data_IF_623256932830
#
_entry.id   IF_623256932830
#
_cell.length_a   1.000
_cell.length_b   1.000
_cell.length_c   1.000
_cell.angle_alpha   90.00
_cell.angle_beta   90.00
_cell.angle_gamma   90.00
#
_symmetry.space_group_name_H-M   'P 1'
#
loop_
_entity.id
_entity.type
_entity.pdbx_description
1 polymer ?
#
# COMPACT_ATOMS: atom_id res chain seq x y z
N UNK A 1 23.03 15.98 4.25
CA UNK A 1 24.22 15.22 4.75
C UNK A 1 24.80 14.99 5.20
N UNK A 2 25.56 16.73 5.59
CA UNK A 2 26.56 16.47 6.15
C UNK A 2 26.57 17.59 7.06
N UNK A 3 26.20 17.43 8.66
CA UNK A 3 26.12 18.64 9.61
C UNK A 3 27.52 19.17 9.79
N UNK A 4 28.59 18.19 9.69
CA UNK A 4 29.82 18.30 10.47
C UNK A 4 30.60 19.07 9.76
N UNK A 5 31.25 20.43 9.81
CA UNK A 5 31.92 21.28 9.02
C UNK A 5 33.14 20.51 8.83
N UNK A 6 34.17 19.70 10.08
CA UNK A 6 35.35 18.86 9.46
C UNK A 6 35.29 17.92 8.86
N UNK A 7 34.24 17.47 7.74
CA UNK A 7 34.15 16.70 6.66
C UNK A 7 34.29 17.15 5.64
N UNK A 8 35.30 16.89 4.48
CA UNK A 8 35.12 17.61 2.97
C UNK A 8 34.67 16.01 1.72
N UNK A 9 33.28 16.46 1.61
CA UNK A 9 32.82 15.35 0.52
C UNK A 9 33.44 15.72 -0.44
N UNK A 10 33.95 14.95 -1.26
CA UNK A 10 34.10 15.39 -2.56
C UNK A 10 33.40 13.72 -3.64
N UNK A 11 33.07 14.14 -5.16
CA UNK A 11 32.48 13.16 -5.56
C UNK A 11 33.50 13.42 -6.89
N UNK A 12 33.97 11.99 -7.51
CA UNK A 12 34.71 11.96 -8.61
C UNK A 12 33.93 10.64 -9.28
N UNK A 13 33.93 11.67 -10.86
CA UNK A 13 33.44 10.73 -12.16
C UNK A 13 34.24 10.83 -13.26
N UNK A 14 34.99 9.47 -13.69
CA UNK A 14 35.29 9.01 -14.36
C UNK A 14 34.82 9.39 -16.15
N UNK A 15 35.33 10.12 -17.05
CA UNK A 15 35.13 10.12 -18.11
C UNK A 15 34.74 9.27 -18.87
N UNK A 16 33.97 8.83 -19.66
CA UNK A 16 33.35 7.84 -20.49
C UNK A 16 32.34 6.65 -19.99
N UNK A 17 31.65 6.89 -19.02
CA UNK A 17 30.38 6.20 -18.21
C UNK A 17 29.29 7.47 -19.23
N UNK A 18 28.89 7.16 -20.18
CA UNK A 18 27.71 7.68 -20.26
C UNK A 18 26.19 7.03 -20.08
N UNK A 19 26.14 5.91 -20.12
CA UNK A 19 25.27 5.19 -19.67
C UNK A 19 25.70 3.53 -19.01
N UNK A 20 24.28 3.57 -18.08
CA UNK A 20 24.94 1.99 -17.81
C UNK A 20 23.79 1.36 -17.18
N UNK A 21 23.12 0.13 -17.00
CA UNK A 21 21.88 -0.81 -16.82
C UNK A 21 22.12 -0.98 -14.99
N UNK A 22 21.14 -0.54 -14.28
CA UNK A 22 21.26 -0.93 -13.02
C UNK A 22 19.93 -0.58 -12.56
N UNK A 23 19.46 -1.00 -11.23
CA UNK A 23 18.46 -0.65 -10.05
C UNK A 23 18.53 0.47 -9.84
N UNK A 24 18.59 1.39 -9.46
CA UNK A 24 18.30 2.53 -8.88
C UNK A 24 17.86 2.56 -7.35
N UNK A 25 17.25 1.83 -6.87
CA UNK A 25 17.28 1.17 -5.57
C UNK A 25 17.90 0.57 -4.69
N UNK A 26 18.60 0.13 -5.78
CA UNK A 26 19.98 -1.20 -5.03
C UNK A 26 20.90 -0.53 -4.83
N UNK A 27 21.59 0.93 -6.09
CA UNK A 27 22.56 1.71 -6.06
C UNK A 27 22.10 2.75 -5.15
N UNK A 28 21.18 3.63 -5.29
CA UNK A 28 20.60 4.03 -3.91
C UNK A 28 20.68 3.54 -2.56
N UNK A 29 20.35 2.63 -1.90
CA UNK A 29 20.51 1.66 -0.98
C UNK A 29 21.96 1.72 -0.37
N UNK A 30 22.68 0.96 -1.66
CA UNK A 30 24.62 0.83 -1.53
C UNK A 30 25.16 2.13 -1.12
N UNK A 31 24.80 3.08 -2.30
CA UNK A 31 25.61 4.39 -1.64
C UNK A 31 25.50 4.90 -0.26
N UNK A 32 23.71 5.13 -0.07
CA UNK A 32 23.58 5.57 0.90
C UNK A 32 23.99 4.81 2.63
N UNK A 33 24.27 3.10 2.39
CA UNK A 33 24.90 2.58 3.66
C UNK A 33 26.20 3.02 3.36
N UNK A 34 26.74 2.88 2.29
CA UNK A 34 28.06 3.11 3.09
C UNK A 34 28.97 5.24 3.15
N UNK A 35 28.45 5.49 2.57
CA UNK A 35 28.00 6.74 2.54
C UNK A 35 28.04 7.58 4.27
N UNK A 36 26.71 6.96 5.35
CA UNK A 36 26.30 6.97 6.13
C UNK A 36 27.37 6.22 7.28
N UNK A 37 27.82 5.12 6.58
CA UNK A 37 29.02 4.46 7.64
C UNK A 37 30.59 5.52 7.64
N UNK A 38 30.97 6.63 6.43
CA UNK A 38 32.31 6.68 5.81
C UNK A 38 31.71 8.02 6.98
N UNK A 39 30.70 9.01 7.00
CA UNK A 39 30.32 9.81 8.24
C UNK A 39 30.72 9.55 9.13
N UNK A 40 29.78 8.62 9.57
CA UNK A 40 29.91 8.13 11.21
C UNK A 40 31.26 7.19 11.67
N UNK A 41 32.23 7.16 10.80
CA UNK A 41 33.54 6.68 11.20
C UNK A 41 34.90 7.48 11.08
N UNK A 42 34.18 8.92 10.44
CA UNK A 42 35.14 10.19 10.16
C UNK A 42 35.07 11.00 11.06
N UNK A 43 35.86 11.74 11.79
CA UNK A 43 35.48 12.49 12.99
C UNK A 43 36.66 14.04 12.12
N UNK A 44 37.20 14.00 11.07
CA UNK A 44 37.49 14.97 10.66
C UNK A 44 38.38 14.70 9.40
N UNK A 45 38.44 15.00 7.93
CA UNK A 45 38.80 14.80 7.39
C UNK A 45 38.34 14.96 5.41
N UNK A 46 38.47 13.63 4.56
CA UNK A 46 37.30 13.75 3.62
C UNK A 46 37.10 12.14 3.60
N UNK A 47 35.84 12.39 2.43
CA UNK A 47 34.94 11.15 2.12
C UNK A 47 35.06 11.37 0.72
N UNK A 48 35.15 10.43 -0.18
CA UNK A 48 35.04 10.64 -1.47
C UNK A 48 34.30 8.95 -2.42
N UNK A 49 33.53 10.07 -3.10
CA UNK A 49 32.33 8.64 -3.49
C UNK A 49 32.73 9.10 -4.89
N UNK A 50 32.97 7.91 -5.57
CA UNK A 50 33.86 7.71 -6.90
C UNK A 50 33.08 6.60 -8.34
N UNK A 51 33.36 6.91 -9.40
CA UNK A 51 32.71 6.30 -9.90
C UNK A 51 33.73 5.58 -11.34
N UNK A 52 34.51 4.58 -11.19
CA UNK A 52 35.24 4.08 -12.17
C UNK A 52 35.04 3.30 -12.97
N UNK A 53 36.00 2.90 -14.64
CA UNK A 53 35.36 1.93 -14.71
C UNK A 53 36.38 0.73 -14.76
N UNK A 54 36.01 -0.30 -14.49
CA UNK A 54 37.76 -1.25 -14.25
C UNK A 54 37.93 -1.80 -15.49
N UNK A 55 36.91 -1.91 -16.19
CA UNK A 55 37.19 -3.03 -17.37
C UNK A 55 36.16 -2.46 -18.47
N UNK A 56 36.24 -3.33 -19.56
CA UNK A 56 34.63 -2.66 -20.45
C UNK A 56 33.15 -3.15 -20.32
N UNK A 57 33.40 -3.90 -19.15
CA UNK A 57 32.16 -4.83 -18.49
C UNK A 57 32.46 -4.23 -17.63
N UNK A 58 32.90 -3.72 -16.51
CA UNK A 58 32.72 -3.65 -14.99
C UNK A 58 33.00 -2.20 -14.51
N UNK A 59 32.20 -2.03 -13.46
CA UNK A 59 32.08 -0.44 -12.87
C UNK A 59 31.98 -0.48 -11.60
N UNK A 60 32.56 0.25 -11.45
CA UNK A 60 33.32 0.33 -9.56
C UNK A 60 32.32 1.81 -8.95
N UNK A 61 31.68 1.58 -7.69
CA UNK A 61 31.00 2.57 -7.06
C UNK A 61 31.76 1.97 -5.97
N UNK A 62 32.37 3.69 -5.44
CA UNK A 62 33.34 3.29 -4.19
C UNK A 62 33.33 4.73 -3.53
N UNK A 63 33.53 4.28 -1.82
CA UNK A 63 33.55 5.68 -0.71
C UNK A 63 34.34 5.33 0.19
N UNK A 64 35.32 6.34 -0.42
CA UNK A 64 36.86 6.32 0.51
C UNK A 64 36.65 7.39 1.69
N UNK A 65 37.04 6.76 2.71
CA UNK A 65 37.60 7.74 4.18
C UNK A 65 38.34 7.76 4.89
N UNK A 66 38.77 9.07 4.89
CA UNK A 66 39.84 9.15 5.85
C UNK A 66 40.04 8.87 7.43
N UNK A 67 38.80 8.04 7.87
CA UNK A 67 38.35 8.03 9.35
C UNK A 67 39.21 7.09 10.04
N UNK A 68 38.92 6.06 11.14
CA UNK A 68 39.62 5.48 11.89
C UNK A 68 40.12 4.08 11.63
N UNK A 69 39.68 3.86 9.92
CA UNK A 69 39.99 2.34 9.32
C UNK A 69 39.65 1.57 10.65
N UNK A 70 39.68 -0.07 9.63
CA UNK A 70 39.32 -1.72 10.22
C UNK A 70 40.58 -2.05 10.35
N UNK A 71 40.25 -3.04 11.74
CA UNK A 71 41.75 -3.55 12.08
C UNK A 71 41.36 -5.52 11.44
N UNK A 72 42.54 -6.19 10.49
CA UNK A 72 42.75 -7.03 9.85
C UNK A 72 41.77 -7.78 10.47
N UNK A 73 41.96 -8.15 11.46
CA UNK A 73 41.17 -9.08 12.29
C UNK A 73 39.38 -9.24 12.55
N UNK A 74 39.30 -7.70 12.05
CA UNK A 74 37.61 -7.55 11.91
C UNK A 74 37.28 -7.45 10.72
N UNK A 75 37.70 -7.09 9.68
CA UNK A 75 37.40 -7.31 7.78
C UNK A 75 36.47 -8.14 7.48
N UNK A 76 36.97 -9.75 8.29
CA UNK A 76 35.64 -10.81 7.48
C UNK A 76 34.60 -10.93 8.07
N UNK A 77 34.37 -9.90 9.26
CA UNK A 77 33.40 -10.09 10.50
C UNK A 77 32.47 -8.88 9.95
N UNK A 78 33.14 -7.42 9.13
CA UNK A 78 31.84 -6.65 9.63
C UNK A 78 31.03 -6.93 8.70
N UNK A 79 30.84 -7.67 7.21
CA UNK A 79 29.39 -7.99 6.67
C UNK A 79 28.51 -8.74 7.43
N UNK A 80 29.02 -9.66 8.76
CA UNK A 80 28.03 -10.31 9.61
C UNK A 80 27.02 -9.21 9.95
N UNK A 81 25.69 -9.71 10.67
CA UNK A 81 24.97 -9.04 10.68
C UNK A 81 24.59 -8.83 12.43
N UNK A 82 24.94 -7.70 12.69
CA UNK A 82 24.60 -7.57 13.74
C UNK A 82 26.41 -6.82 14.67
N UNK A 83 27.36 -7.52 14.11
CA UNK A 83 29.07 -7.11 14.49
C UNK A 83 28.78 -5.92 14.26
N UNK A 84 29.36 -5.09 15.27
CA UNK A 84 29.95 -3.97 15.92
C UNK A 84 31.36 -4.21 16.04
N UNK A 85 32.64 -3.23 16.08
CA UNK A 85 34.10 -3.43 16.43
C UNK A 85 33.61 -2.84 17.88
N UNK A 86 34.15 -3.69 19.28
CA UNK A 86 34.45 -3.50 20.16
C UNK A 86 35.53 -2.14 20.54
N UNK A 87 35.68 -1.18 20.37
CA UNK A 87 36.02 -0.14 20.78
C UNK A 87 35.78 1.25 21.63
N UNK A 88 36.81 2.19 21.85
CA UNK A 88 36.45 3.53 22.46
C UNK A 88 35.71 4.28 21.46
N UNK A 89 35.32 4.25 20.62
CA UNK A 89 34.46 4.91 19.28
C UNK A 89 33.35 3.96 18.88
N UNK A 90 32.50 3.90 20.00
CA UNK A 90 31.57 2.97 19.42
C UNK A 90 30.10 4.10 19.14
N UNK A 91 30.14 3.91 17.52
CA UNK A 91 29.08 5.16 17.24
C UNK A 91 27.80 4.03 17.11
N UNK A 92 26.42 4.55 17.68
CA UNK A 92 25.33 4.26 17.40
C UNK A 92 25.33 3.52 16.03
N UNK A 93 24.45 2.34 15.82
CA UNK A 93 24.46 1.64 14.50
C UNK A 93 23.92 -0.01 14.83
N UNK A 94 23.36 -0.67 14.07
CA UNK A 94 22.70 -2.14 13.69
C UNK A 94 23.15 -2.48 13.28
N UNK A 95 24.25 -2.23 12.74
CA UNK A 95 25.17 -3.53 12.46
C UNK A 95 24.51 -4.34 11.34
N UNK A 96 23.74 -3.94 10.63
CA UNK A 96 22.88 -4.33 9.24
C UNK A 96 23.50 -4.07 8.17
N UNK A 97 24.23 -2.21 8.11
CA UNK A 97 24.21 -1.85 6.59
C UNK A 97 24.88 -2.64 5.66
N UNK A 98 26.36 -2.96 6.33
CA UNK A 98 27.10 -3.50 5.41
C UNK A 98 26.51 -5.10 4.96
N UNK A 99 25.88 -5.88 5.92
CA UNK A 99 25.40 -7.22 5.56
C UNK A 99 24.12 -7.23 4.61
N UNK A 100 23.46 -5.47 4.59
CA UNK A 100 22.59 -5.86 3.71
C UNK A 100 23.68 -5.39 2.38
N UNK A 101 24.38 -4.62 2.34
CA UNK A 101 25.60 -4.37 0.83
C UNK A 101 26.13 -5.86 0.66
N UNK A 102 25.88 -6.51 1.76
CA UNK A 102 26.82 -7.82 0.97
C UNK A 102 25.63 -8.60 0.12
N UNK A 103 24.33 -8.61 0.84
CA UNK A 103 23.07 -9.07 0.05
C UNK A 103 23.04 -8.79 -1.16
N UNK A 104 23.06 -7.47 -1.24
CA UNK A 104 22.51 -6.90 -2.48
C UNK A 104 23.36 -7.25 -3.26
N UNK A 105 24.79 -7.18 -3.30
CA UNK A 105 26.41 -7.56 -4.06
C UNK A 105 25.84 -9.18 -4.36
N UNK A 106 25.57 -9.92 -3.80
CA UNK A 106 25.18 -11.16 -4.21
C UNK A 106 24.08 -11.11 -5.09
N UNK A 107 22.44 -10.78 -4.95
CA UNK A 107 21.78 -10.73 -5.69
C UNK A 107 22.05 -10.22 -6.99
N UNK A 108 22.53 -9.44 -7.16
CA UNK A 108 23.00 -8.45 -7.92
C UNK A 108 24.70 -8.98 -9.03
N UNK A 109 24.81 -10.22 -8.81
CA UNK A 109 26.37 -10.99 -9.26
C UNK A 109 27.66 -9.62 -8.97
N UNK A 110 27.27 -8.91 -8.03
CA UNK A 110 28.36 -7.95 -8.25
C UNK A 110 29.35 -8.25 -6.92
N UNK A 111 30.26 -7.41 -6.63
CA UNK A 111 31.39 -8.11 -5.80
C UNK A 111 31.30 -6.57 -5.21
N UNK A 112 31.57 -6.84 -3.77
CA UNK A 112 32.11 -6.06 -2.87
C UNK A 112 33.57 -6.23 -1.99
N UNK A 113 34.43 -4.93 -2.26
CA UNK A 113 35.22 -4.91 -2.25
C UNK A 113 35.48 -4.46 -0.91
N UNK A 114 36.38 -4.85 -0.02
CA UNK A 114 37.13 -3.50 1.40
C UNK A 114 38.40 -3.51 1.73
N UNK A 115 39.08 -2.56 1.20
CA UNK A 115 39.88 -2.23 1.81
C UNK A 115 40.27 -1.42 2.66
N UNK A 116 40.71 -1.15 3.81
CA UNK A 116 41.40 -0.64 5.33
C UNK A 116 42.04 -1.15 6.09
N UNK A 117 42.79 0.12 6.60
CA UNK A 117 43.66 -0.11 7.75
C UNK A 117 43.50 1.18 8.92
N UNK A 118 43.93 0.30 9.98
CA UNK A 118 43.64 0.62 11.33
C UNK A 118 44.55 2.44 11.34
N UNK A 119 43.53 3.30 11.30
CA UNK A 119 44.20 4.73 11.69
C UNK A 119 44.44 5.41 9.84
N UNK A 120 43.87 5.15 9.32
CA UNK A 120 44.55 5.55 7.19
C UNK A 120 43.13 5.93 6.91
N UNK A 121 41.96 4.87 7.50
CA UNK A 121 40.93 5.06 7.01
C UNK A 121 40.16 3.95 6.18
N UNK A 122 39.35 4.08 5.31
CA UNK A 122 38.50 2.42 4.70
C UNK A 122 38.37 3.16 3.17
N UNK A 123 38.39 1.91 2.18
CA UNK A 123 37.76 1.89 0.81
C UNK A 123 36.64 0.85 0.78
N UNK A 124 35.58 1.26 0.29
CA UNK A 124 34.50 0.13 0.00
C UNK A 124 34.01 0.22 -1.20
N UNK A 125 34.30 -1.09 -2.18
CA UNK A 125 34.10 -0.82 -3.36
C UNK A 125 32.98 -1.64 -3.63
N UNK A 126 32.21 -1.58 -4.52
CA UNK A 126 30.61 -1.60 -4.82
C UNK A 126 31.02 -2.03 -6.57
N UNK A 127 30.88 -3.47 -7.58
CA UNK A 127 31.76 -3.34 -8.50
C UNK A 127 30.56 -4.09 -9.23
N UNK A 128 29.81 -3.78 -10.31
CA UNK A 128 28.83 -4.00 -10.93
C UNK A 128 29.12 -4.32 -12.62
N UNK A 129 28.26 -4.93 -13.10
CA UNK A 129 28.85 -4.92 -14.80
C UNK A 129 27.47 -3.85 -15.40
N UNK A 130 28.67 -3.16 -16.56
CA UNK A 130 28.23 -1.81 -17.10
C UNK A 130 26.93 -2.33 -18.10
N UNK A 131 26.63 -3.45 -18.52
CA UNK A 131 25.89 -3.99 -19.37
C UNK A 131 24.72 -4.66 -19.01
N UNK A 132 23.53 -4.39 -19.29
CA UNK A 132 22.39 -5.16 -19.49
C UNK A 132 22.37 -6.89 -19.74
N UNK A 133 23.49 -7.78 -19.26
CA UNK A 133 23.71 -9.14 -19.66
C UNK A 133 23.43 -10.00 -18.42
N UNK A 134 22.82 -9.40 -17.19
CA UNK A 134 21.89 -10.28 -16.82
C UNK A 134 21.14 -11.65 -16.90
N UNK A 135 21.54 -13.15 -16.92
CA UNK A 135 20.67 -14.07 -17.28
C UNK A 135 19.02 -13.95 -16.82
N UNK A 136 18.89 -13.29 -15.77
CA UNK A 136 17.57 -13.84 -15.32
C UNK A 136 16.96 -12.22 -15.08
N UNK A 137 17.93 -11.15 -15.51
CA UNK A 137 17.19 -9.82 -15.40
C UNK A 137 15.72 -9.43 -15.96
N UNK A 138 14.82 -8.53 -15.42
CA UNK A 138 13.73 -8.48 -15.96
C UNK A 138 14.18 -7.56 -16.50
N UNK A 139 13.98 -7.45 -18.29
CA UNK A 139 14.51 -6.14 -18.94
C UNK A 139 12.98 -5.67 -19.12
N UNK A 140 12.45 -4.23 -18.74
CA UNK A 140 11.40 -3.78 -19.30
C UNK A 140 11.95 -3.08 -21.17
N UNK A 141 10.96 -4.03 -21.42
CA UNK A 141 10.77 -3.60 -22.98
C UNK A 141 10.24 -1.89 -22.75
N UNK A 142 11.44 -1.41 -23.71
CA UNK A 142 10.75 0.20 -24.08
C UNK A 142 9.23 -0.21 -24.72
N UNK A 143 8.07 -0.35 -24.23
CA UNK A 143 6.78 -0.44 -24.41
C UNK A 143 6.47 1.02 -23.79
N UNK A 144 6.70 1.63 -24.78
CA UNK A 144 5.96 3.23 -24.67
C UNK A 144 4.54 2.78 -24.42
N UNK A 145 4.19 2.31 -22.67
CA UNK A 145 2.96 2.35 -22.82
C UNK A 145 2.34 3.89 -23.25
N UNK A 146 1.57 3.62 -24.38
CA UNK A 146 0.46 4.58 -24.78
C UNK A 146 -0.80 4.83 -23.98
N UNK A 147 -0.63 5.90 -22.89
CA UNK A 147 -1.63 6.37 -21.38
C UNK A 147 -2.81 6.80 -22.55
N UNK A 148 -2.92 6.80 -24.18
CA UNK A 148 -3.79 7.66 -24.83
C UNK A 148 -5.37 6.54 -24.91
N UNK A 149 -5.10 5.54 -24.38
CA UNK A 149 -6.56 4.53 -24.34
C UNK A 149 -7.19 4.76 -23.20
N UNK A 150 -6.87 5.23 -22.21
CA UNK A 150 -7.93 5.13 -20.91
C UNK A 150 -9.09 6.17 -21.21
N UNK A 151 -9.33 6.83 -21.85
CA UNK A 151 -10.58 7.68 -21.88
C UNK A 151 -11.79 7.23 -23.12
N UNK A 152 -12.38 6.15 -22.55
CA UNK A 152 -13.42 5.48 -23.27
C UNK A 152 -14.91 4.88 -22.35
N UNK A 153 -15.04 6.02 -21.73
CA UNK A 153 -15.91 5.66 -20.54
C UNK A 153 -17.59 6.26 -21.29
N UNK A 154 -18.32 5.75 -22.05
CA UNK A 154 -19.32 6.09 -22.52
C UNK A 154 -20.40 6.99 -21.54
N UNK A 155 -20.53 8.26 -21.66
CA UNK A 155 -21.47 9.34 -21.19
C UNK A 155 -22.94 8.68 -21.46
N UNK A 156 -23.45 8.38 -20.77
CA UNK A 156 -24.88 8.12 -20.77
C UNK A 156 -25.33 9.52 -19.58
N UNK A 157 -26.38 10.13 -20.29
CA UNK A 157 -27.38 10.70 -19.77
C UNK A 157 -28.27 9.88 -18.77
N UNK A 158 -28.50 10.50 -17.79
CA UNK A 158 -29.52 9.99 -16.81
C UNK A 158 -29.29 10.48 -15.11
N UNK A 159 -30.56 11.55 -15.12
CA UNK A 159 -30.90 12.19 -13.93
C UNK A 159 -30.12 13.19 -13.76
N UNK A 160 -30.75 14.30 -13.63
CA UNK A 160 -30.04 15.61 -13.15
C UNK A 160 -30.37 15.98 -11.67
N UNK A 161 -29.51 15.42 -10.71
CA UNK A 161 -29.60 15.63 -9.25
C UNK A 161 -28.15 15.36 -8.22
N UNK A 162 -27.21 15.18 -9.10
CA UNK A 162 -25.47 15.33 -8.45
C UNK A 162 -24.81 16.41 -9.55
N UNK A 163 -24.40 17.43 -9.04
CA UNK A 163 -23.87 18.48 -9.51
C UNK A 163 -22.01 18.35 -8.92
N UNK A 164 -21.83 18.30 -10.31
CA UNK A 164 -20.32 18.82 -10.41
C UNK A 164 -19.52 18.16 -9.35
N UNK A 165 -18.87 16.91 -9.15
CA UNK A 165 -17.76 16.48 -8.72
C UNK A 165 -16.88 16.88 -9.88
N UNK A 166 -16.34 18.19 -9.23
CA UNK A 166 -15.39 18.77 -10.05
C UNK A 166 -14.16 17.05 -10.20
N UNK A 167 -13.06 17.47 -11.54
CA UNK A 167 -12.39 16.70 -11.58
C UNK A 167 -11.22 16.69 -10.22
N UNK A 168 -10.73 17.46 -9.50
CA UNK A 168 -10.25 17.49 -8.01
C UNK A 168 -10.35 16.87 -7.51
N UNK A 169 -12.12 16.53 -6.96
CA UNK A 169 -12.88 15.07 -6.21
C UNK A 169 -12.47 13.56 -6.64
N UNK A 170 -11.90 13.34 -7.82
CA UNK A 170 -11.62 11.99 -8.12
C UNK A 170 -9.98 11.41 -7.41
N UNK A 171 -9.30 11.96 -6.87
CA UNK A 171 -7.94 12.24 -6.40
C UNK A 171 -8.01 11.63 -5.26
N UNK A 172 -7.18 10.30 -4.52
CA UNK A 172 -7.93 9.92 -3.44
C UNK A 172 -7.15 11.15 -1.99
N UNK A 173 -7.45 10.95 -0.88
CA UNK A 173 -7.71 11.81 0.00
C UNK A 173 -6.51 11.05 0.76
N UNK A 174 -5.17 11.76 1.21
CA UNK A 174 -4.11 11.13 2.03
C UNK A 174 -4.43 12.42 3.43
N UNK A 175 -3.85 11.50 4.58
CA UNK A 175 -3.82 12.89 5.82
C UNK A 175 -2.10 12.18 6.20
N UNK A 176 -1.22 13.38 6.36
CA UNK A 176 -0.25 13.53 6.78
C UNK A 176 0.07 14.38 8.14
N UNK A 177 0.05 13.06 9.23
CA UNK A 177 0.99 13.30 10.58
C UNK A 177 2.05 13.49 10.54
N UNK A 178 2.41 14.41 11.14
CA UNK A 178 4.05 14.94 11.52
C UNK A 178 4.11 16.27 12.03
N UNK A 179 4.81 16.02 12.83
CA UNK A 179 5.35 17.29 13.83
C UNK A 179 6.24 18.02 13.24
N UNK A 180 7.36 17.88 12.72
CA UNK A 180 8.28 18.32 11.69
C UNK A 180 7.71 19.18 10.62
N UNK A 181 7.44 20.50 10.51
CA UNK A 181 6.66 21.10 9.27
C UNK A 181 7.49 20.93 7.88
N UNK A 182 8.92 20.76 8.11
CA UNK A 182 9.92 20.54 7.24
C UNK A 182 9.77 19.26 6.60
N UNK A 183 9.58 18.35 7.25
CA UNK A 183 9.19 17.28 6.61
C UNK A 183 7.80 16.64 6.08
N UNK A 184 7.01 17.39 6.69
CA UNK A 184 5.35 17.45 6.18
C UNK A 184 5.31 18.14 4.73
N UNK A 185 5.68 18.84 4.69
CA UNK A 185 5.92 19.69 3.60
C UNK A 185 7.01 19.21 2.39
N UNK A 186 7.93 18.34 2.74
CA UNK A 186 9.08 17.72 1.92
C UNK A 186 7.29 16.43 1.36
N UNK A 187 6.73 15.55 2.09
CA UNK A 187 6.13 15.05 2.29
C UNK A 187 4.57 15.33 1.33
N UNK A 188 4.27 16.65 1.14
CA UNK A 188 2.99 17.01 0.92
C UNK A 188 3.67 17.41 -0.97
N UNK A 189 5.00 18.22 -0.83
CA UNK A 189 5.19 18.48 -2.36
C UNK A 189 5.73 17.38 -3.18
N UNK A 190 5.94 16.08 -2.27
CA UNK A 190 6.32 15.21 -3.35
C UNK A 190 4.67 14.33 -3.35
N UNK A 191 4.05 14.49 -2.90
CA UNK A 191 2.20 13.86 -3.25
C UNK A 191 1.47 14.82 -3.70
N UNK A 192 1.06 15.74 -4.19
CA UNK A 192 0.04 16.86 -3.70
C UNK A 192 -0.44 16.46 -5.57
N UNK A 193 0.39 16.23 -6.49
CA UNK A 193 0.37 16.24 -7.69
C UNK A 193 -0.86 14.79 -7.98
N UNK A 194 -0.58 13.92 -7.55
CA UNK A 194 -1.60 12.69 -7.39
C UNK A 194 -2.37 12.65 -6.33
N UNK A 195 -2.40 13.28 -5.06
CA UNK A 195 -3.21 12.90 -4.63
C UNK A 195 -3.55 14.36 -3.70
N UNK A 196 -4.89 14.21 -3.09
CA UNK A 196 -5.34 15.29 -2.33
C UNK A 196 -4.87 15.02 -0.87
N UNK A 197 -4.53 16.41 -0.22
CA UNK A 197 -3.45 16.43 1.13
C UNK A 197 -4.32 16.91 2.38
N UNK A 198 -4.39 16.23 3.55
CA UNK A 198 -4.64 16.91 4.72
C UNK A 198 -3.40 16.76 5.98
N UNK A 199 -3.16 17.93 6.14
CA UNK A 199 -1.95 17.93 7.15
C UNK A 199 -2.30 18.03 8.72
N UNK A 200 -1.60 17.05 9.72
CA UNK A 200 -2.13 17.51 10.90
C UNK A 200 -0.43 17.81 11.80
N UNK A 201 -0.22 17.95 12.71
CA UNK A 201 1.07 18.09 13.16
C UNK A 201 1.06 17.56 14.24
N UNK A 202 -0.17 16.55 14.92
CA UNK A 202 0.14 15.84 15.71
C UNK A 202 -0.96 14.54 16.04
N UNK A 203 -1.09 13.88 16.87
CA UNK A 203 -1.76 12.41 16.14
C UNK A 203 -3.36 13.02 16.62
N UNK A 204 -3.55 13.79 17.96
CA UNK A 204 -4.64 14.42 18.49
C UNK A 204 -5.24 14.54 17.26
N UNK A 205 -4.71 15.53 16.16
CA UNK A 205 -5.65 16.66 15.32
C UNK A 205 -5.34 15.60 14.42
N UNK A 206 -4.62 14.18 13.91
CA UNK A 206 -4.54 13.77 13.14
C UNK A 206 -6.14 12.86 13.30
N UNK A 207 -6.33 11.83 14.46
CA UNK A 207 -7.21 11.50 15.16
C UNK A 207 -8.28 12.44 14.83
N UNK A 208 -8.72 13.07 15.17
CA UNK A 208 -9.96 14.31 14.87
C UNK A 208 -10.11 14.24 13.57
N UNK A 209 -9.18 14.84 12.70
CA UNK A 209 -9.37 14.73 11.03
C UNK A 209 -9.41 13.67 10.49
N UNK A 210 -8.90 12.58 10.44
CA UNK A 210 -9.09 11.21 10.27
C UNK A 210 -10.90 10.51 10.48
N UNK A 211 -11.40 11.17 11.53
CA UNK A 211 -12.84 11.03 11.91
C UNK A 211 -13.75 11.98 11.18
N UNK A 212 -13.17 12.66 11.09
CA UNK A 212 -14.16 13.69 9.83
C UNK A 212 -13.59 14.18 8.36
N UNK A 213 -12.87 13.72 8.07
CA UNK A 213 -12.55 13.44 6.67
C UNK A 213 -12.46 12.01 6.09
N UNK A 214 -12.11 11.07 6.94
CA UNK A 214 -12.53 9.83 6.48
C UNK A 214 -11.03 9.61 5.24
N UNK A 215 -10.27 10.08 5.37
CA UNK A 215 -9.06 10.01 4.20
C UNK A 215 -8.84 8.55 3.60
N UNK A 216 -8.57 8.05 2.81
CA UNK A 216 -7.99 7.16 1.81
C UNK A 216 -6.73 6.12 2.54
N UNK A 217 -6.02 6.93 2.94
CA UNK A 217 -4.89 6.26 3.59
C UNK A 217 -4.05 7.56 4.59
N UNK A 218 -3.24 7.16 5.81
CA UNK A 218 -2.76 7.80 6.37
C UNK A 218 -1.47 7.43 6.44
N UNK A 219 -0.57 8.54 6.30
CA UNK A 219 0.84 8.60 6.79
C UNK A 219 1.17 9.68 7.81
N UNK A 220 1.78 8.58 8.91
CA UNK A 220 1.85 9.26 10.11
C UNK A 220 3.50 8.87 11.04
N UNK A 221 3.92 10.26 11.24
CA UNK A 221 4.92 9.79 12.37
C UNK A 221 4.78 9.16 13.47
N UNK A 222 5.88 8.19 13.99
CA UNK A 222 5.18 7.59 15.03
C UNK A 222 5.89 8.61 16.63
N UNK A 223 6.92 9.21 16.51
CA UNK A 223 7.16 10.09 17.96
C UNK A 223 6.88 12.13 17.71
N UNK A 224 5.42 11.98 17.91
CA UNK A 224 4.92 13.52 18.18
C UNK A 224 4.33 13.93 19.19
N UNK A 225 4.38 15.06 19.94
CA UNK A 225 3.40 15.45 21.27
C UNK A 225 2.49 14.86 21.21
N UNK A 226 2.13 15.12 22.50
CA UNK A 226 0.71 15.17 22.57
C UNK A 226 -0.53 13.85 22.39
N UNK A 227 -0.12 13.16 21.17
CA UNK A 227 -0.49 12.00 21.19
C UNK A 227 0.09 11.41 19.97
N UNK A 228 0.76 10.16 19.87
CA UNK A 228 2.12 9.60 19.24
C UNK A 228 0.77 8.45 18.19
N UNK A 229 1.78 8.80 17.05
CA UNK A 229 0.86 7.72 16.05
C UNK A 229 0.45 6.23 16.11
N UNK A 230 1.70 5.54 17.37
CA UNK A 230 1.07 4.17 17.91
C UNK A 230 -0.17 4.39 18.12
N UNK A 231 -0.59 5.40 19.30
CA UNK A 231 -1.88 5.43 20.11
C UNK A 231 -2.85 5.79 19.12
N UNK A 232 -2.47 7.20 18.31
CA UNK A 232 -3.75 7.07 17.24
C UNK A 232 -3.80 6.04 16.27
N UNK A 233 -2.88 5.24 15.73
CA UNK A 233 -3.16 4.22 15.00
C UNK A 233 -4.24 3.21 15.75
N UNK A 234 -3.83 2.58 17.40
CA UNK A 234 -4.34 1.83 17.44
C UNK A 234 -6.15 2.42 18.14
N UNK A 235 -6.09 3.59 18.56
CA UNK A 235 -7.41 4.46 18.25
C UNK A 235 -8.34 3.84 16.80
N UNK A 236 -7.94 4.42 15.86
CA UNK A 236 -8.73 4.92 14.87
C UNK A 236 -8.67 2.73 13.95
N UNK A 237 -7.76 1.72 14.69
CA UNK A 237 -7.77 0.67 14.15
C UNK A 237 -9.37 0.11 14.95
N UNK A 238 -9.76 0.06 16.14
CA UNK A 238 -10.33 -0.36 17.37
C UNK A 238 -11.35 0.63 16.93
N UNK A 239 -11.82 2.31 16.16
CA UNK A 239 -13.00 2.45 15.75
C UNK A 239 -13.68 1.68 14.22
N UNK A 240 -15.09 1.37 14.85
CA UNK A 240 -15.75 0.63 13.44
C UNK A 240 -15.79 2.12 11.91
N UNK A 241 -15.47 2.97 12.01
CA UNK A 241 -15.83 3.92 11.43
C UNK A 241 -14.60 4.12 10.43
N UNK A 242 -13.55 3.98 10.95
CA UNK A 242 -12.02 4.42 10.79
C UNK A 242 -10.82 2.79 10.41
N UNK A 243 -11.60 2.00 10.99
CA UNK A 243 -11.03 0.07 10.92
C UNK A 243 -10.52 0.08 9.17
N UNK A 244 -10.99 0.80 8.45
CA UNK A 244 -10.96 0.09 7.31
C UNK A 244 -9.71 0.90 6.64
N UNK A 245 -9.39 2.24 7.37
CA UNK A 245 -8.52 3.18 6.97
C UNK A 245 -7.24 2.55 7.05
N UNK A 246 -6.03 2.25 5.84
CA UNK A 246 -4.99 2.12 5.96
C UNK A 246 -3.83 3.19 6.64
N UNK A 247 -2.84 2.92 7.54
CA UNK A 247 -2.30 3.87 8.05
C UNK A 247 -0.67 3.01 8.08
N UNK A 248 0.17 4.07 7.34
CA UNK A 248 1.59 3.60 7.56
C UNK A 248 2.28 4.83 8.18
N UNK A 249 3.16 3.58 9.04
CA UNK A 249 3.69 4.82 10.65
C UNK A 249 5.30 4.55 9.11
N UNK A 250 5.76 6.59 9.92
CA UNK A 250 7.12 6.59 9.48
C UNK A 250 7.48 6.29 10.91
N UNK A 251 8.95 5.61 11.07
CA UNK A 251 10.43 5.44 12.20
C UNK A 251 11.00 5.71 11.91
N UNK A 252 11.88 6.26 13.28
CA UNK A 252 13.12 6.22 13.07
C UNK A 252 14.20 5.56 13.83
N UNK A 253 13.39 4.39 14.08
CA UNK A 253 13.76 3.03 14.99
C UNK A 253 14.11 1.93 14.30
N UNK A 254 15.37 1.53 14.13
CA UNK A 254 15.80 0.28 13.45
C UNK A 254 15.47 -1.02 14.68
N UNK A 255 14.90 -1.17 16.04
CA UNK A 255 15.24 -2.61 16.65
C UNK A 255 13.82 -3.37 16.69
N UNK A 256 14.01 -4.31 16.47
CA UNK A 256 13.28 -5.34 16.26
C UNK A 256 12.13 -4.97 17.20
N UNK A 257 11.99 -4.75 18.44
CA UNK A 257 10.87 -4.81 19.74
C UNK A 257 9.93 -3.48 18.47
N UNK A 258 10.38 -2.49 18.96
CA UNK A 258 9.81 -1.42 17.89
C UNK A 258 9.22 -1.67 17.10
N UNK A 259 9.72 -2.70 16.16
CA UNK A 259 8.48 -3.42 15.00
C UNK A 259 8.00 -4.27 15.30
N UNK A 260 7.55 -4.91 16.21
CA UNK A 260 6.82 -5.62 16.99
C UNK A 260 5.82 -5.05 17.44
N UNK A 261 5.58 -3.71 18.59
CA UNK A 261 5.18 -2.83 19.21
C UNK A 261 4.18 -2.57 17.91
N UNK A 262 4.96 -1.70 16.83
CA UNK A 262 4.26 -1.77 15.59
C UNK A 262 3.31 -2.32 14.76
N UNK A 263 3.59 -3.38 14.71
CA UNK A 263 2.68 -4.64 14.01
C UNK A 263 1.52 -4.78 15.01
N UNK A 264 1.52 -5.27 16.49
CA UNK A 264 1.12 -5.41 17.78
C UNK A 264 -0.12 -4.29 16.89
N UNK A 265 0.02 -2.90 16.45
CA UNK A 265 -0.57 -1.50 16.59
C UNK A 265 -1.71 -1.81 15.82
N UNK A 266 -1.63 -2.71 15.02
CA UNK A 266 -2.33 -2.68 13.24
C UNK A 266 -2.14 -1.92 12.34
N UNK A 267 -1.10 -1.06 12.37
CA UNK A 267 -0.71 -0.66 11.27
C UNK A 267 -0.58 -1.44 9.83
N UNK A 268 -0.88 -0.98 8.74
CA UNK A 268 -0.78 -1.46 7.72
C UNK A 268 1.02 -1.46 7.13
N UNK A 269 1.58 -0.58 7.00
CA UNK A 269 3.00 -0.51 6.70
C UNK A 269 4.00 0.26 8.04
N UNK A 270 5.16 0.13 7.80
CA UNK A 270 6.20 0.96 7.98
C UNK A 270 7.36 1.50 7.09
N UNK A 271 7.67 2.45 7.39
CA UNK A 271 8.56 2.93 6.34
C UNK A 271 9.60 3.67 7.60
N UNK A 272 10.92 3.48 7.14
CA UNK A 272 11.84 3.46 7.97
C UNK A 272 12.66 5.53 7.66
N UNK A 273 12.85 6.46 8.51
CA UNK A 273 13.21 7.49 7.99
C UNK A 273 14.70 7.11 8.24
N UNK A 274 15.83 8.22 7.26
CA UNK A 274 15.40 9.07 5.97
C UNK A 274 14.89 7.88 4.58
N UNK A 275 13.54 8.29 4.26
CA UNK A 275 12.91 7.67 3.44
C UNK A 275 13.26 8.56 1.96
N UNK A 276 13.39 7.78 0.88
CA UNK A 276 13.05 8.75 -0.49
C UNK A 276 11.51 8.77 -0.49
N UNK A 277 11.01 10.14 -1.36
CA UNK A 277 9.80 10.39 -1.67
C UNK A 277 9.36 9.13 -2.73
N UNK A 278 9.99 8.96 -3.83
CA UNK A 278 9.85 7.68 -4.61
C UNK A 278 9.23 6.18 -3.90
N UNK A 279 9.89 6.05 -2.80
CA UNK A 279 9.47 5.21 -1.87
C UNK A 279 8.31 5.20 -1.06
N UNK A 280 8.03 6.39 -0.41
CA UNK A 280 6.65 6.28 -0.13
C UNK A 280 5.44 6.51 -1.13
N UNK A 281 5.89 7.03 -2.15
CA UNK A 281 5.00 6.81 -3.15
C UNK A 281 4.70 5.42 -3.58
N UNK A 282 5.63 5.08 -4.04
CA UNK A 282 5.18 2.86 -4.67
C UNK A 282 4.33 2.40 -3.30
N UNK A 283 4.71 2.84 -1.68
CA UNK A 283 4.32 2.20 -0.71
C UNK A 283 2.99 2.45 -0.99
N UNK A 284 2.56 3.72 -0.89
CA UNK A 284 1.00 4.37 -0.88
C UNK A 284 0.22 4.14 -2.09
N UNK A 285 0.86 3.97 -3.17
CA UNK A 285 0.23 3.40 -4.34
C UNK A 285 -0.06 2.06 -4.38
N UNK A 286 0.64 0.92 -3.59
CA UNK A 286 0.59 -0.24 -3.74
C UNK A 286 -0.39 -0.73 -2.46
N UNK A 287 -0.35 -0.69 -1.73
CA UNK A 287 -1.63 -0.16 -0.85
C UNK A 287 -3.01 -0.06 -1.20
N UNK A 288 -2.87 1.61 -1.65
CA UNK A 288 -4.44 1.99 -2.43
C UNK A 288 -4.43 0.45 -3.36
N UNK A 289 -3.59 0.11 -4.40
CA UNK A 289 -4.06 -0.67 -5.20
C UNK A 289 -4.43 -2.48 -4.84
N UNK A 290 -3.66 -2.50 -3.92
CA UNK A 290 -3.99 -3.55 -3.01
C UNK A 290 -5.66 -3.85 -2.30
N UNK A 291 -6.24 -3.04 -1.47
CA UNK A 291 -7.42 -2.39 -1.14
C UNK A 291 -8.50 -2.35 -2.58
N UNK A 292 -7.69 -1.60 -3.22
CA UNK A 292 -8.77 -1.76 -4.49
C UNK A 292 -9.46 -3.29 -4.66
N UNK A 293 -8.28 -4.11 -4.86
CA UNK A 293 -8.62 -5.26 -5.60
C UNK A 293 -9.40 -6.43 -4.37
N UNK A 294 -8.61 -6.09 -3.15
CA UNK A 294 -9.86 -6.39 -1.83
C UNK A 294 -11.23 -5.95 -2.24
N UNK A 295 -11.43 -5.17 -2.32
CA UNK A 295 -12.48 -4.06 -2.51
C UNK A 295 -13.65 -5.40 -3.75
N UNK A 296 -13.07 -5.29 -5.03
CA UNK A 296 -13.07 -5.61 -5.74
C UNK A 296 -14.08 -6.99 -5.77
N UNK A 297 -12.65 -7.74 -5.21
CA UNK A 297 -12.95 -9.48 -5.06
C UNK A 297 -14.31 -9.68 -3.72
N UNK A 298 -14.28 -8.59 -2.75
CA UNK A 298 -15.63 -8.95 -1.99
C UNK A 298 -16.99 -8.47 -2.60
N UNK A 299 -17.04 -7.65 -3.14
CA UNK A 299 -18.37 -7.10 -4.24
C UNK A 299 -18.39 -8.30 -5.08
N UNK A 300 -17.80 -9.17 -5.63
CA UNK A 300 -17.75 -10.36 -6.11
C UNK A 300 -18.57 -11.45 -5.08
N UNK A 301 -17.72 -11.92 -4.02
CA UNK A 301 -17.56 -12.76 -2.93
C UNK A 301 -19.46 -12.79 -2.37
N UNK A 302 -19.29 -11.32 -1.81
CA UNK A 302 -20.75 -11.12 -1.36
C UNK A 302 -21.83 -11.40 -2.02
N UNK A 303 -21.87 -11.47 -2.94
CA UNK A 303 -22.81 -11.61 -4.45
C UNK A 303 -23.11 -13.37 -4.60
N UNK A 304 -22.03 -13.69 -4.25
CA UNK A 304 -21.93 -15.22 -4.61
C UNK A 304 -23.02 -16.05 -3.19
N UNK A 305 -22.47 -15.88 -2.22
CA UNK A 305 -23.05 -15.94 -0.89
C UNK A 305 -24.75 -16.08 -0.97
N UNK A 306 -25.07 -15.03 -1.81
CA UNK A 306 -26.62 -14.75 -1.88
C UNK A 306 -27.01 -15.69 -2.53
N UNK A 307 -26.48 -16.65 -3.36
CA UNK A 307 -26.58 -17.48 -4.35
C UNK A 307 -26.98 -18.73 -3.80
N UNK A 308 -26.06 -19.51 -3.11
CA UNK A 308 -25.94 -20.49 -2.36
C UNK A 308 -26.92 -21.16 -1.36
N UNK A 309 -27.35 -20.41 -0.26
CA UNK A 309 -28.19 -20.59 0.87
C UNK A 309 -29.03 -21.11 1.09
N UNK A 310 -29.68 -21.54 -0.26
CA UNK A 310 -31.06 -22.29 -0.87
C UNK A 310 -31.20 -23.16 -1.69
N UNK A 311 -29.75 -24.40 -1.46
CA UNK A 311 -30.08 -25.87 -1.79
C UNK A 311 -29.61 -27.00 -0.65
N UNK A 312 -31.26 -27.66 0.05
CA UNK A 312 -30.29 -28.67 0.98
C UNK A 312 -30.74 -30.05 -0.30
N UNK A 313 -29.31 -29.98 -0.63
CA UNK A 313 -29.27 -31.53 -1.46
C UNK A 313 -28.25 -32.23 -0.50
N UNK A 314 -28.08 -32.93 0.19
CA UNK A 314 -27.90 -34.29 0.46
C UNK A 314 -27.24 -35.15 -0.46
N UNK A 315 -25.39 -34.70 -0.59
CA UNK A 315 -25.17 -36.45 -0.96
C UNK A 315 -23.17 -36.03 -0.46
N UNK A 316 -22.51 -36.70 0.44
CA UNK A 316 -21.51 -36.96 0.27
C UNK A 316 -20.82 -37.13 -0.67
N UNK A 317 -19.82 -36.25 -0.93
CA UNK A 317 -18.55 -36.51 -1.94
C UNK A 317 -17.26 -36.28 -0.71
N UNK A 318 -16.60 -37.56 -1.05
CA UNK A 318 -15.57 -37.93 -0.27
C UNK A 318 -14.23 -37.38 -0.16
N UNK A 319 -13.67 -36.74 0.90
CA UNK A 319 -12.26 -36.05 1.25
C UNK A 319 -11.56 -36.60 0.02
N UNK A 320 -10.84 -35.59 -0.91
CA UNK A 320 -9.35 -36.49 -1.43
C UNK A 320 -8.52 -35.39 -0.44
N UNK A 321 -7.90 -35.69 -0.01
CA UNK A 321 -6.29 -35.15 0.62
C UNK A 321 -5.51 -35.04 -0.27
N UNK A 322 -5.05 -34.10 -1.05
CA UNK A 322 -4.09 -33.16 -1.87
C UNK A 322 -3.77 -32.16 -1.52
N UNK A 323 -2.76 -31.75 -1.04
CA UNK A 323 -1.53 -30.79 -0.64
C UNK A 323 -2.04 -29.16 -1.37
N UNK A 324 -2.59 -28.71 0.06
CA UNK A 324 -2.76 -27.52 -0.48
C UNK A 324 -1.68 -26.76 -0.06
N UNK A 325 -0.82 -26.18 -0.69
CA UNK A 325 -0.31 -24.52 -0.67
C UNK A 325 -1.46 -24.05 -0.02
N UNK A 326 -1.54 -23.40 1.32
CA UNK A 326 -2.39 -22.27 1.79
C UNK A 326 -2.27 -20.62 1.10
N UNK A 327 -2.54 -20.58 -0.10
CA UNK A 327 -3.17 -19.49 -0.59
C UNK A 327 -3.94 -18.67 0.24
N UNK A 328 -3.51 -18.12 1.72
CA UNK A 328 -4.38 -17.23 2.10
C UNK A 328 -5.22 -16.50 1.51
N UNK A 329 -6.29 -16.50 1.34
CA UNK A 329 -7.79 -16.12 0.78
C UNK A 329 -7.75 -14.32 1.32
N UNK A 330 -8.03 -13.84 0.32
CA UNK A 330 -7.94 -12.54 0.02
C UNK A 330 -8.97 -11.29 1.39
N UNK A 331 -9.87 -12.15 1.83
CA UNK A 331 -10.66 -11.62 2.91
C UNK A 331 -9.86 -12.02 4.20
N UNK A 332 -8.73 -12.87 4.70
CA UNK A 332 -8.10 -12.91 5.63
C UNK A 332 -6.94 -11.49 5.89
N UNK A 333 -7.22 -10.46 4.77
CA UNK A 333 -6.86 -9.07 5.40
C UNK A 333 -7.49 -7.96 5.57
N UNK A 334 -9.06 -8.43 5.90
CA UNK A 334 -10.39 -7.53 6.43
C UNK A 334 -9.63 -7.72 8.13
N UNK A 335 -9.75 -6.61 8.35
CA UNK A 335 -10.09 -6.80 10.09
C UNK A 335 -11.10 -7.11 10.98
N UNK A 336 -11.56 -7.53 11.48
CA UNK A 336 -12.53 -8.25 12.25
C UNK A 336 -13.79 -7.59 12.58
N UNK A 337 -13.45 -6.27 12.45
CA UNK A 337 -14.44 -5.56 12.80
C UNK A 337 -14.51 -4.77 11.19
N UNK A 338 -14.27 -4.94 10.15
CA UNK A 338 -14.72 -4.84 8.55
C UNK A 338 -15.59 -5.56 7.92
N UNK A 339 -15.32 -6.90 8.83
CA UNK A 339 -16.11 -7.71 8.10
C UNK A 339 -17.09 -8.23 9.06
N UNK A 340 -17.21 -8.05 10.24
CA UNK A 340 -18.35 -7.43 10.98
C UNK A 340 -19.43 -6.23 10.39
N UNK A 341 -18.95 -5.37 10.11
CA UNK A 341 -19.67 -4.45 9.08
C UNK A 341 -20.10 -4.91 8.04
N UNK A 342 -20.05 -5.66 7.34
CA UNK A 342 -20.14 -6.46 5.82
C UNK A 342 -20.95 -7.19 6.12
N UNK A 343 -20.68 -8.18 7.41
CA UNK A 343 -21.87 -9.06 7.55
C UNK A 343 -23.28 -8.14 7.83
N UNK A 344 -23.19 -7.35 9.11
CA UNK A 344 -24.35 -6.85 9.20
C UNK A 344 -24.98 -5.88 8.22
N UNK A 345 -24.02 -5.70 7.77
CA UNK A 345 -24.58 -4.47 6.02
C UNK A 345 -25.59 -5.52 5.25
N UNK A 346 -24.81 -6.68 4.91
CA UNK A 346 -25.41 -7.87 4.44
C UNK A 346 -26.67 -8.52 4.71
N UNK A 347 -26.65 -8.98 6.40
CA UNK A 347 -28.09 -9.08 7.20
C UNK A 347 -28.89 -8.22 7.20
N UNK A 348 -28.77 -6.81 7.17
CA UNK A 348 -29.80 -6.20 6.77
C UNK A 348 -30.70 -5.62 5.35
N UNK A 349 -29.63 -5.84 4.82
CA UNK A 349 -30.09 -5.82 2.74
C UNK A 349 -30.96 -6.93 2.81
N UNK A 350 -30.18 -8.62 3.14
CA UNK A 350 -31.57 -9.31 3.25
C UNK A 350 -32.84 -9.36 3.30
N UNK A 351 -32.73 -8.81 4.91
CA UNK A 351 -34.01 -9.12 5.70
C UNK A 351 -34.87 -8.32 5.29
N UNK A 352 -34.58 -6.67 4.94
CA UNK A 352 -35.69 -5.60 4.37
C UNK A 352 -35.30 -5.70 2.56
N UNK A 353 -35.32 -6.18 1.61
CA UNK A 353 -34.95 -6.71 0.68
C UNK A 353 -36.29 -6.36 -0.19
N UNK A 354 -37.44 -6.65 0.45
CA UNK A 354 -38.90 -6.48 -0.06
C UNK A 354 -39.70 -5.29 0.60
N UNK A 355 -38.92 -4.66 1.26
CA UNK A 355 -39.46 -3.40 1.77
C UNK A 355 -38.94 -2.25 1.34
N UNK A 356 -40.27 -1.08 0.57
CA UNK A 356 -39.86 -0.05 0.14
C UNK A 356 -38.82 1.02 1.15
N UNK A 357 -38.95 0.45 2.06
CA UNK A 357 -38.17 1.62 3.14
C UNK A 357 -36.56 1.54 3.23
N UNK A 358 -36.09 0.34 2.23
CA UNK A 358 -34.85 -0.36 2.12
C UNK A 358 -33.86 1.10 1.45
N UNK A 359 -33.88 2.54 1.88
CA UNK A 359 -33.10 3.26 1.34
C UNK A 359 -31.86 3.36 2.64
N UNK A 360 -30.97 5.05 1.95
CA UNK A 360 -29.81 4.98 3.21
C UNK A 360 -29.80 5.48 4.35
N UNK A 361 -31.21 6.15 4.80
CA UNK A 361 -31.04 6.62 5.56
C UNK A 361 -31.59 5.52 6.62
N UNK A 362 -32.17 4.88 6.34
CA UNK A 362 -32.71 3.04 7.00
C UNK A 362 -31.58 2.75 7.26
N UNK A 363 -30.75 3.12 6.39
CA UNK A 363 -29.20 1.45 6.72
C UNK A 363 -28.31 2.75 7.81
N UNK A 364 -28.08 3.58 7.44
CA UNK A 364 -27.32 4.78 8.60
C UNK A 364 -27.81 4.30 9.77
N UNK A 365 -29.13 4.55 9.78
CA UNK A 365 -29.81 4.34 11.70
C UNK A 365 -29.60 3.27 11.83
N UNK A 366 -29.61 2.13 11.20
CA UNK A 366 -29.44 0.57 11.47
C UNK A 366 -27.88 0.51 12.06
N UNK A 367 -27.13 1.33 10.97
CA UNK A 367 -25.63 1.05 11.37
C UNK A 367 -24.89 1.69 12.29
N UNK A 368 -25.81 2.90 12.96
CA UNK A 368 -25.41 3.89 13.91
C UNK A 368 -24.63 4.53 13.40
N UNK A 369 -24.01 5.44 11.92
CA UNK A 369 -23.26 5.87 11.16
C UNK A 369 -23.91 7.10 10.62
N UNK A 370 -23.03 8.43 10.40
CA UNK A 370 -23.60 9.28 9.37
C UNK A 370 -23.63 8.93 8.05
N UNK A 371 -24.29 9.61 7.44
CA UNK A 371 -24.47 9.53 6.03
C UNK A 371 -23.50 9.29 5.29
N UNK A 372 -22.30 10.32 5.29
CA UNK A 372 -21.10 10.08 4.50
C UNK A 372 -20.17 9.24 5.58
N UNK A 373 -19.86 9.19 6.57
CA UNK A 373 -19.50 7.83 7.01
C UNK A 373 -19.49 6.39 6.70
N UNK A 374 -21.06 6.21 6.59
CA UNK A 374 -21.44 5.13 5.89
C UNK A 374 -21.11 4.93 3.93
N UNK A 375 -21.21 5.96 3.58
CA UNK A 375 -21.10 5.72 2.37
C UNK A 375 -19.25 5.55 2.10
N UNK A 376 -18.77 6.44 2.82
CA UNK A 376 -17.25 6.20 1.90
C UNK A 376 -16.59 4.60 3.09
N UNK A 377 -17.32 3.99 4.00
CA UNK A 377 -16.76 2.58 4.67
C UNK A 377 -17.11 2.29 3.58
N UNK A 378 -18.62 1.99 2.85
CA UNK A 378 -18.81 0.93 1.75
C UNK A 378 -18.12 1.11 0.49
N UNK A 379 -17.75 2.24 -0.02
CA UNK A 379 -17.26 2.47 -0.74
C UNK A 379 -16.02 1.98 -0.54
N UNK A 380 -15.15 2.15 -0.04
CA UNK A 380 -14.06 1.81 0.75
C UNK A 380 -14.00 0.05 0.60
N UNK A 381 -14.57 -0.40 1.17
CA UNK A 381 -14.39 -2.02 1.26
C UNK A 381 -14.85 -2.80 0.26
N UNK A 382 -16.43 -2.03 -0.49
CA UNK A 382 -16.78 -2.61 -1.68
C UNK A 382 -16.58 -2.24 -2.99
N UNK A 383 -15.51 -1.41 -3.01
CA UNK A 383 -15.06 -0.74 -4.59
C UNK A 383 -16.57 -0.27 -4.66
N UNK A 384 -17.79 0.22 -4.38
CA UNK A 384 -19.24 0.78 -4.73
C UNK A 384 -19.73 1.69 -4.15
N UNK A 385 -20.24 2.58 -4.70
CA UNK A 385 -21.12 3.25 -3.82
C UNK A 385 -23.03 3.10 -3.28
N UNK A 386 -22.93 3.37 -1.83
CA UNK A 386 -23.15 2.64 -1.25
C UNK A 386 -25.15 2.04 -1.67
N UNK A 387 -25.96 3.33 -2.61
CA UNK A 387 -26.74 3.00 -3.31
C UNK A 387 -26.21 1.85 -4.56
N UNK A 388 -25.86 2.05 -5.49
CA UNK A 388 -25.31 0.81 -6.09
C UNK A 388 -25.30 -0.55 -5.67
N UNK A 389 -24.87 -1.11 -4.42
CA UNK A 389 -24.64 -2.22 -3.68
C UNK A 389 -26.00 -2.88 -3.45
N UNK A 390 -26.51 -1.78 -2.80
CA UNK A 390 -28.00 -2.25 -2.72
C UNK A 390 -28.71 -2.15 -3.38
N UNK A 391 -28.37 -1.91 -4.53
CA UNK A 391 -29.30 -1.88 -6.06
C UNK A 391 -28.72 -3.30 -6.50
N UNK A 392 -27.60 -3.52 -6.96
CA UNK A 392 -26.96 -4.64 -6.90
C UNK A 392 -27.08 -5.83 -6.41
N UNK A 393 -27.68 -6.18 -4.80
CA UNK A 393 -28.10 -7.25 -4.13
C UNK A 393 -29.09 -7.34 -4.60
N UNK A 394 -30.06 -6.31 -4.49
CA UNK A 394 -31.52 -6.68 -4.87
C UNK A 394 -31.75 -7.02 -6.57
N UNK A 395 -30.89 -6.95 -7.32
CA UNK A 395 -30.58 -7.58 -8.82
C UNK A 395 -30.53 -9.06 -8.73
N UNK A 396 -29.41 -9.17 -8.02
CA UNK A 396 -29.00 -10.50 -7.79
C UNK A 396 -29.80 -11.50 -7.25
N UNK A 397 -30.97 -10.96 -6.04
CA UNK A 397 -31.96 -11.91 -5.48
C UNK A 397 -32.70 -11.97 -6.55
N UNK A 398 -32.95 -11.07 -7.32
CA UNK A 398 -34.11 -11.07 -8.31
C UNK A 398 -34.06 -12.08 -9.62
N UNK A 399 -32.81 -12.52 -10.15
CA UNK A 399 -32.37 -13.36 -10.74
C UNK A 399 -32.19 -15.08 -9.74
N UNK A 400 -32.09 -14.80 -8.72
CA UNK A 400 -32.74 -16.29 -8.00
C UNK A 400 -34.23 -16.55 -7.81
N UNK A 401 -34.95 -15.74 -7.77
CA UNK A 401 -36.22 -15.83 -7.85
C UNK A 401 -36.54 -16.10 -9.25
N UNK A 402 -36.12 -15.11 -10.62
CA UNK A 402 -36.57 -15.54 -11.80
C UNK A 402 -36.28 -17.16 -12.41
N UNK A 403 -35.08 -18.09 -11.58
CA UNK A 403 -34.59 -19.17 -11.75
C UNK A 403 -36.08 -20.15 -11.12
N UNK A 404 -36.91 -19.37 -10.38
CA UNK A 404 -37.60 -20.12 -9.22
C UNK A 404 -39.23 -20.01 -10.29
N UNK A 405 -39.83 -21.10 -10.71
CA UNK A 405 -41.11 -20.40 -11.43
C UNK A 405 -42.13 -20.03 -11.00
N UNK A 406 -41.99 -20.26 -9.64
CA UNK A 406 -43.53 -19.59 -8.74
C UNK A 406 -44.32 -18.39 -8.71
N UNK A 407 -42.91 -17.47 -8.98
CA UNK A 407 -43.30 -16.01 -9.09
C UNK A 407 -43.31 -15.73 -10.65
N UNK A 408 -44.30 -14.38 -11.09
CA UNK A 408 -44.40 -13.22 -12.16
C UNK A 408 -42.88 -12.48 -12.26
N UNK A 409 -42.86 -11.74 -13.62
CA UNK A 409 -41.85 -10.70 -13.45
C UNK A 409 -41.86 -9.37 -12.35
N UNK A 410 -43.18 -9.29 -12.59
CA UNK A 410 -43.89 -8.30 -11.82
C UNK A 410 -43.82 -8.41 -10.26
N UNK A 411 -44.20 -9.40 -10.07
CA UNK A 411 -44.10 -10.47 -8.47
C UNK A 411 -42.24 -10.35 -8.18
N UNK A 412 -41.51 -10.40 -9.01
CA UNK A 412 -40.12 -10.76 -8.67
C UNK A 412 -39.47 -9.16 -8.47
N UNK A 413 -40.17 -8.12 -9.42
CA UNK A 413 -39.84 -6.64 -9.44
C UNK A 413 -40.27 -5.94 -7.77
N UNK A 414 -41.38 -6.64 -7.60
CA UNK A 414 -41.86 -6.13 -6.00
C UNK A 414 -41.11 -6.66 -5.28
N UNK A 415 -41.13 -8.28 -5.46
CA UNK A 415 -40.58 -8.40 -3.87
C UNK A 415 -38.85 -8.34 -3.49
N UNK A 416 -38.43 -7.96 -4.63
CA UNK A 416 -37.11 -7.52 -4.44
C UNK A 416 -37.38 -6.10 -4.37
N UNK A 417 -38.44 -5.43 -4.16
CA UNK A 417 -38.20 -3.89 -3.79
C UNK A 417 -38.24 -2.58 -4.93
N UNK A 418 -38.13 -3.05 -6.46
CA UNK A 418 -38.53 -2.50 -7.18
C UNK A 418 -39.96 -1.69 -7.39
N UNK A 419 -40.02 -0.62 -7.62
CA UNK A 419 -41.09 0.44 -7.43
C UNK A 419 -41.88 0.56 -9.04
N UNK A 420 -40.96 0.02 -9.86
CA UNK A 420 -40.71 0.35 -11.40
C UNK A 420 -40.40 -0.83 -12.32
N UNK A 421 -41.41 -1.33 -12.96
CA UNK A 421 -41.30 -2.71 -13.67
C UNK A 421 -40.12 -2.36 -14.89
N UNK A 422 -40.19 -1.29 -15.56
CA UNK A 422 -39.60 -0.34 -16.53
C UNK A 422 -38.10 -0.30 -15.66
N UNK A 423 -38.21 0.43 -15.06
CA UNK A 423 -36.52 0.74 -14.06
C UNK A 423 -36.00 -0.83 -13.80
N UNK A 424 -36.78 -1.58 -13.31
CA UNK A 424 -36.44 -3.04 -13.13
C UNK A 424 -35.58 -3.54 -14.54
N UNK A 425 -36.84 -3.91 -15.18
CA UNK A 425 -35.69 -4.82 -16.75
C UNK A 425 -34.83 -3.91 -17.13
N UNK A 426 -34.79 -2.67 -16.88
CA UNK A 426 -33.08 -1.76 -17.63
C UNK A 426 -32.23 -2.35 -16.58
N UNK A 427 -32.33 -1.73 -15.66
CA UNK A 427 -31.47 -1.85 -14.44
C UNK A 427 -30.60 -3.19 -14.85
N UNK A 428 -31.69 -4.83 -14.57
CA UNK A 428 -31.42 -6.02 -14.99
C UNK A 428 -30.83 -6.17 -16.04
N UNK A 429 -31.23 -5.92 -17.50
CA UNK A 429 -30.01 -5.76 -18.61
C UNK A 429 -29.39 -5.25 -18.25
N UNK A 430 -28.71 -4.03 -18.28
CA UNK A 430 -27.62 -3.77 -18.11
C UNK A 430 -26.77 -4.62 -16.72
N UNK A 431 -26.84 -4.83 -16.04
CA UNK A 431 -26.47 -5.80 -14.66
C UNK A 431 -26.07 -7.05 -16.07
N UNK A 432 -26.81 -7.96 -16.17
CA UNK A 432 -26.98 -9.20 -16.59
C UNK A 432 -26.78 -9.29 -18.32
N UNK A 433 -26.72 -8.35 -18.92
CA UNK A 433 -26.79 -8.46 -20.24
C UNK A 433 -27.83 -9.05 -20.80
N UNK A 434 -29.06 -9.63 -20.44
CA UNK A 434 -30.28 -10.03 -20.90
C UNK A 434 -31.41 -9.56 -19.87
N UNK A 435 -32.56 -9.90 -20.81
CA UNK A 435 -33.76 -9.17 -19.70
C UNK A 435 -34.17 -10.54 -18.62
N UNK A 436 -34.97 -10.11 -18.36
CA UNK A 436 -35.84 -10.93 -17.07
C UNK A 436 -36.31 -11.79 -17.80
N UNK A 437 -37.52 -11.74 -19.32
CA UNK A 437 -37.73 -12.50 -19.78
C UNK A 437 -37.17 -13.72 -20.11
N UNK A 438 -36.16 -13.56 -20.94
CA UNK A 438 -34.80 -14.34 -21.23
C UNK A 438 -34.16 -14.90 -21.00
N UNK A 439 -34.15 -14.71 -19.08
CA UNK A 439 -33.60 -15.88 -18.35
C UNK A 439 -34.78 -16.80 -18.04
N UNK A 440 -35.92 -16.41 -17.99
CA UNK A 440 -37.03 -17.15 -17.74
C UNK A 440 -37.29 -18.44 -19.29
N UNK A 441 -37.07 -17.98 -20.18
CA UNK A 441 -37.21 -18.65 -21.51
C UNK A 441 -35.85 -19.49 -21.67
N UNK A 442 -34.19 -19.48 -21.20
CA UNK A 442 -33.40 -20.37 -21.64
C UNK A 442 -32.94 -21.50 -20.60
N UNK A 443 -34.35 -21.74 -19.91
CA UNK A 443 -34.47 -23.52 -19.48
C UNK A 443 -34.52 -24.33 -21.03
#
# INVERSE_FOLDING_TARGET
LNHNPKIKILVEIQEGIEEMYFDSEVITTVVNNLMSNAIKYTPSGSITLSLCKNTSEWVSISVEDTGYGIAKEALPLICDRYYQENGKHQASGTGIGLALVKSLAQLHEAELQIDSKKGEGSKFSFIIRLNNTYPEALHKDDEKIDLTDANHIPSTEGSKEDSEESAENLRPLLLIVEDNSDIRQYIEDSLQEDYRILQACNGKEGKDLALAQMPDLIVSDIMMPEMDGIEMTKILKEDIRTSHIPIILLTAKTSANDQQEGYDSGADSYLMKPFSAKLLQSRIRNILSGRRRLAEYIAQQNFSSILSKEMPTGESCQKNEETHLEMESPTAQLSELDRKFLEKLNNLIEKHISTDDLDIAFMTDKMAMSHSTFYRKVKALTGMRANEYIKKAKLRKSMTLLQNEQYSISEVAMLTGFNNIGNFRESFKREFGMTPSEVRNHK
#
